data_IF_181117363230
#
_entry.id   IF_181117363230
#
_cell.length_a   1.000
_cell.length_b   1.000
_cell.length_c   1.000
_cell.angle_alpha   90.00
_cell.angle_beta   90.00
_cell.angle_gamma   90.00
#
_symmetry.space_group_name_H-M   'P 1'
#
loop_
_entity.id
_entity.type
_entity.pdbx_description
1 polymer ?
#
# COMPACT_ATOMS: atom_id res chain seq x y z
N UNK A 1 51.23 30.06 -3.77
CA UNK A 1 50.49 29.52 -4.77
C UNK A 1 49.96 28.51 -4.06
N UNK A 2 50.86 27.11 -3.51
CA UNK A 2 50.97 25.95 -3.08
C UNK A 2 49.96 26.17 -1.43
N UNK A 3 50.10 27.24 -0.19
CA UNK A 3 48.98 27.13 0.88
C UNK A 3 47.68 27.42 0.36
N UNK A 4 47.04 27.66 -0.73
CA UNK A 4 45.52 27.25 -1.25
C UNK A 4 45.44 26.20 -1.35
N UNK A 5 45.91 25.47 -2.49
CA UNK A 5 45.40 24.16 -2.66
C UNK A 5 45.38 23.30 -1.82
N UNK A 6 46.41 23.45 -0.58
CA UNK A 6 46.62 22.20 0.36
C UNK A 6 44.74 22.66 1.42
N UNK A 7 44.63 23.99 1.65
CA UNK A 7 43.15 23.82 2.54
C UNK A 7 42.15 23.42 1.25
N UNK A 8 42.11 23.67 0.14
CA UNK A 8 41.00 22.76 -1.06
C UNK A 8 41.26 21.78 -0.79
N UNK A 9 42.91 20.99 -0.83
CA UNK A 9 42.54 19.36 -0.72
C UNK A 9 42.39 19.00 0.59
N UNK A 10 42.45 19.29 1.05
CA UNK A 10 41.97 19.10 2.83
C UNK A 10 40.27 18.92 2.63
N UNK A 11 39.45 20.20 2.67
CA UNK A 11 38.32 20.19 2.32
C UNK A 11 37.86 19.20 1.54
N UNK A 12 38.18 19.41 0.30
CA UNK A 12 37.82 18.02 -0.83
C UNK A 12 38.04 16.24 -0.17
N UNK A 13 38.55 15.88 0.91
CA UNK A 13 39.30 15.12 1.64
C UNK A 13 37.98 14.90 2.21
N UNK A 14 38.02 15.91 3.15
CA UNK A 14 36.87 16.10 4.02
C UNK A 14 35.53 15.64 3.63
N UNK A 15 35.26 16.04 2.82
CA UNK A 15 33.66 16.24 2.05
C UNK A 15 34.14 14.77 1.57
N UNK A 16 34.93 14.48 0.91
CA UNK A 16 34.66 12.89 0.21
C UNK A 16 34.58 12.24 1.35
N UNK A 17 35.04 12.38 2.49
CA UNK A 17 35.07 11.38 3.87
C UNK A 17 33.52 11.05 4.30
N UNK A 18 32.58 12.54 3.87
CA UNK A 18 31.60 12.84 5.01
C UNK A 18 30.81 12.08 4.25
N UNK A 19 30.82 12.16 2.90
CA UNK A 19 30.03 11.66 1.85
C UNK A 19 29.86 9.92 1.90
N UNK A 20 30.93 9.73 1.68
CA UNK A 20 31.22 8.35 2.30
C UNK A 20 30.84 7.72 3.25
N UNK A 21 30.77 8.23 4.56
CA UNK A 21 30.70 7.88 5.91
C UNK A 21 28.85 8.18 5.31
N UNK A 22 28.29 9.08 4.77
CA UNK A 22 27.27 9.12 4.73
C UNK A 22 26.03 8.06 3.90
N UNK A 23 27.12 7.68 2.87
CA UNK A 23 26.79 6.49 2.05
C UNK A 23 26.34 5.16 3.06
N UNK A 24 27.40 4.84 3.80
CA UNK A 24 27.50 3.53 4.48
C UNK A 24 27.02 3.33 5.84
N UNK A 25 26.12 4.63 5.76
CA UNK A 25 24.81 4.71 7.06
C UNK A 25 23.82 3.95 6.43
N UNK A 26 22.97 2.45 6.84
CA UNK A 26 22.21 2.53 6.52
C UNK A 26 21.25 3.24 7.12
N UNK A 27 20.28 3.41 6.27
CA UNK A 27 18.83 4.30 6.35
C UNK A 27 17.98 3.26 6.88
N UNK A 28 17.07 3.56 8.17
CA UNK A 28 16.62 2.62 9.07
C UNK A 28 15.10 2.36 7.68
N UNK A 29 14.39 1.36 7.74
CA UNK A 29 13.31 0.95 7.04
C UNK A 29 12.21 1.33 7.73
N UNK A 30 11.63 2.14 7.19
CA UNK A 30 10.41 2.87 8.16
C UNK A 30 9.10 1.64 7.89
N UNK A 31 8.81 1.45 8.53
CA UNK A 31 7.69 0.16 9.06
C UNK A 31 6.73 0.78 8.38
N UNK A 32 6.13 1.65 8.81
CA UNK A 32 4.84 2.67 8.71
C UNK A 32 5.26 3.92 7.31
N UNK A 33 5.08 3.15 6.20
CA UNK A 33 4.84 4.57 5.06
C UNK A 33 4.08 5.65 5.48
N UNK A 34 4.96 7.17 5.65
CA UNK A 34 4.74 8.19 5.55
C UNK A 34 3.49 8.73 4.70
N UNK A 35 3.18 8.30 3.37
CA UNK A 35 2.02 8.68 2.34
C UNK A 35 2.20 7.57 1.32
N UNK A 36 0.84 7.07 1.36
CA UNK A 36 0.53 5.93 -0.31
C UNK A 36 0.20 6.75 -0.95
N UNK A 37 0.71 7.29 -2.64
CA UNK A 37 -0.11 7.45 -3.63
C UNK A 37 -0.74 6.53 -3.99
N UNK A 38 -2.16 6.37 -4.37
CA UNK A 38 -2.47 5.67 -5.22
C UNK A 38 -3.62 6.08 -6.36
N UNK A 39 -2.94 5.83 -7.45
CA UNK A 39 -2.96 6.30 -8.73
C UNK A 39 -4.39 5.64 -9.23
N UNK A 40 -5.75 6.25 -9.74
CA UNK A 40 -7.02 5.68 -9.72
C UNK A 40 -7.31 6.44 -10.88
N UNK A 41 -8.77 6.34 -11.66
CA UNK A 41 -9.35 7.20 -12.65
C UNK A 41 -10.09 8.32 -12.24
N UNK A 42 -10.49 8.06 -10.96
CA UNK A 42 -11.18 9.69 -10.62
C UNK A 42 -10.28 10.20 -10.22
N UNK A 43 -8.68 10.45 -10.16
CA UNK A 43 -8.21 11.40 -9.62
C UNK A 43 -6.56 10.33 -8.73
N UNK A 44 -5.79 11.29 -8.27
CA UNK A 44 -4.52 10.87 -7.16
C UNK A 44 -4.96 10.96 -6.09
N UNK A 45 -5.04 9.83 -5.07
CA UNK A 45 -5.17 9.80 -3.87
C UNK A 45 -3.84 9.78 -3.03
N UNK A 46 -3.71 10.37 -1.96
CA UNK A 46 -2.27 11.38 -1.40
C UNK A 46 -2.76 10.44 0.26
N UNK A 47 -2.70 9.46 0.47
CA UNK A 47 -3.05 8.89 1.24
C UNK A 47 -1.78 9.34 2.86
N UNK A 48 -2.41 9.63 4.10
CA UNK A 48 -1.33 10.14 4.94
C UNK A 48 -1.39 8.64 5.90
N UNK A 49 -0.66 7.67 5.34
CA UNK A 49 -0.88 6.22 5.97
C UNK A 49 -0.32 6.64 7.56
N UNK A 50 0.72 7.34 7.55
CA UNK A 50 1.13 7.19 9.06
C UNK A 50 0.33 8.21 9.96
N UNK A 51 -0.06 9.05 9.74
CA UNK A 51 -0.88 9.90 10.41
C UNK A 51 -2.35 8.98 10.92
N UNK A 52 -3.22 8.18 10.16
CA UNK A 52 -4.29 7.16 10.14
C UNK A 52 -3.55 6.23 11.23
N UNK A 53 -2.64 5.63 11.07
CA UNK A 53 -1.09 4.78 12.33
C UNK A 53 -1.32 5.15 13.45
N UNK A 54 -0.39 6.06 13.01
CA UNK A 54 0.34 6.66 14.76
C UNK A 54 -0.34 7.66 15.63
N UNK A 55 -0.75 8.61 14.54
CA UNK A 55 -1.36 10.02 15.43
C UNK A 55 -3.06 9.99 15.37
N UNK A 56 -3.86 9.10 14.40
CA UNK A 56 -4.95 9.22 14.70
C UNK A 56 -5.48 7.65 15.36
N UNK A 57 -4.38 7.03 15.39
CA UNK A 57 -4.38 5.83 16.60
C UNK A 57 -5.15 4.80 16.31
N UNK A 58 -5.10 4.55 14.80
CA UNK A 58 -6.22 2.95 13.87
C UNK A 58 -5.03 2.05 14.07
N UNK A 59 -6.02 1.05 14.52
CA UNK A 59 -4.96 -0.30 14.90
C UNK A 59 -4.62 -0.69 13.10
N UNK A 60 -3.66 -1.46 12.91
CA UNK A 60 -3.78 -1.83 11.73
C UNK A 60 -4.45 -2.57 10.83
N UNK A 61 -5.18 -3.22 11.69
CA UNK A 61 -6.07 -4.17 11.40
C UNK A 61 -7.85 -3.87 10.94
N UNK A 62 -7.77 -2.42 11.15
CA UNK A 62 -8.70 -1.38 11.48
C UNK A 62 -8.88 -0.84 9.35
N UNK A 63 -7.90 -1.43 8.69
CA UNK A 63 -7.68 -1.24 7.50
C UNK A 63 -7.14 -2.66 6.46
N UNK A 64 -6.20 -2.95 7.00
CA UNK A 64 -5.83 -4.68 6.65
C UNK A 64 -6.42 -5.51 7.73
N UNK A 65 -7.45 -5.49 7.29
CA UNK A 65 -8.46 -6.71 7.87
C UNK A 65 -8.44 -7.80 6.91
N UNK A 66 -7.72 -8.36 6.50
CA UNK A 66 -6.97 -9.58 5.95
C UNK A 66 -6.61 -10.78 6.44
N UNK A 67 -6.47 -10.21 7.91
CA UNK A 67 -6.28 -11.43 9.26
C UNK A 67 -5.31 -12.70 8.60
N UNK A 68 -4.18 -12.24 8.06
CA UNK A 68 -3.54 -13.49 7.25
C UNK A 68 -2.32 -13.50 8.15
N UNK A 69 -2.01 -14.08 9.22
CA UNK A 69 -0.50 -14.25 9.74
C UNK A 69 0.70 -14.02 8.74
N UNK A 70 0.84 -13.11 8.45
CA UNK A 70 2.17 -12.88 7.08
C UNK A 70 2.81 -11.67 8.11
N UNK A 71 4.29 -11.44 7.96
CA UNK A 71 4.96 -10.46 8.71
C UNK A 71 4.73 -9.17 7.48
N UNK A 72 3.95 -9.10 6.50
CA UNK A 72 3.40 -7.76 5.84
C UNK A 72 1.88 -7.80 5.11
N UNK A 73 1.23 -6.74 5.30
CA UNK A 73 -0.05 -6.77 5.13
C UNK A 73 -0.61 -6.63 3.31
N UNK A 74 -1.37 -7.31 3.20
CA UNK A 74 -2.01 -6.95 1.91
C UNK A 74 -2.29 -5.54 1.30
N UNK A 75 -2.07 -5.91 -0.25
CA UNK A 75 -2.71 -4.55 -0.68
C UNK A 75 -4.40 -4.83 -0.87
N UNK A 76 -5.61 -4.02 -0.50
CA UNK A 76 -6.84 -4.04 -0.55
C UNK A 76 -7.09 -4.56 -2.47
N UNK A 77 -6.35 -4.26 -3.44
CA UNK A 77 -6.31 -4.48 -4.90
C UNK A 77 -5.81 -6.07 -4.81
N UNK A 78 -4.94 -6.56 -3.90
CA UNK A 78 -4.66 -8.14 -4.04
C UNK A 78 -6.03 -9.39 -3.95
N UNK A 79 -7.11 -8.74 -3.01
CA UNK A 79 -8.55 -9.30 -3.29
C UNK A 79 -9.45 -8.64 -3.87
N UNK A 80 -9.20 -7.40 -3.75
CA UNK A 80 -10.45 -6.34 -4.28
C UNK A 80 -9.70 -6.02 -5.58
N UNK A 81 -9.78 -6.41 -6.51
CA UNK A 81 -9.23 -6.05 -7.64
C UNK A 81 -10.44 -4.70 -8.85
N UNK A 82 -9.59 -3.97 -9.65
CA UNK A 82 -10.36 -3.45 -10.10
C UNK A 82 -11.76 -4.19 -11.13
N UNK A 83 -11.87 -5.69 -11.59
CA UNK A 83 -11.95 -6.48 -12.07
C UNK A 83 -11.48 -7.58 -12.22
N UNK A 84 -12.70 -8.61 -11.58
CA UNK A 84 -12.48 -10.14 -11.60
C UNK A 84 -12.51 -10.82 -13.09
N UNK A 85 -11.67 -10.33 -13.79
CA UNK A 85 -11.54 -11.08 -15.05
C UNK A 85 -10.40 -12.05 -15.53
N UNK A 86 -10.19 -12.21 -16.48
CA UNK A 86 -9.00 -13.55 -17.16
C UNK A 86 -7.82 -12.93 -16.57
N UNK A 87 -7.46 -11.85 -16.52
CA UNK A 87 -6.30 -11.22 -16.20
C UNK A 87 -5.87 -11.58 -14.70
N UNK A 88 -6.90 -10.91 -14.14
CA UNK A 88 -6.85 -11.40 -12.48
C UNK A 88 -6.89 -12.73 -12.10
N UNK A 89 -7.39 -13.77 -12.95
CA UNK A 89 -7.98 -15.42 -12.53
C UNK A 89 -6.13 -15.84 -12.97
N UNK A 90 -5.62 -15.67 -13.83
CA UNK A 90 -4.40 -16.19 -14.40
C UNK A 90 -3.16 -15.68 -13.65
N UNK A 91 -3.57 -13.90 -12.60
CA UNK A 91 -2.28 -13.46 -12.25
C UNK A 91 -1.97 -13.39 -10.68
N UNK A 92 -3.23 -13.68 -10.09
CA UNK A 92 -3.64 -12.75 -8.65
C UNK A 92 -2.90 -13.71 -7.77
N UNK A 93 -2.57 -14.89 -7.82
CA UNK A 93 -1.74 -15.90 -6.74
C UNK A 93 -0.30 -15.39 -7.12
N UNK A 94 0.03 -14.62 -7.77
CA UNK A 94 1.44 -13.68 -7.38
C UNK A 94 1.62 -12.71 -6.25
N UNK A 95 0.19 -12.41 -5.65
CA UNK A 95 0.18 -11.36 -4.64
C UNK A 95 0.03 -11.87 -3.74
N UNK A 96 -0.02 -13.40 -2.46
CA UNK A 96 -0.43 -13.44 -1.70
C UNK A 96 1.10 -14.63 -1.62
N UNK A 97 1.40 -13.94 -0.13
CA UNK A 97 2.62 -14.41 0.43
C UNK A 97 2.91 -16.39 0.94
N UNK A 98 1.26 -16.77 1.27
CA UNK A 98 0.77 -17.98 1.94
C UNK A 98 -0.76 -18.26 1.40
N UNK A 99 -0.70 -19.88 1.29
CA UNK A 99 -1.32 -20.59 0.36
C UNK A 99 -2.70 -20.36 1.46
N UNK A 100 -2.84 -20.04 2.56
CA UNK A 100 -3.68 -19.54 3.25
C UNK A 100 -4.81 -18.59 2.79
N UNK A 101 -3.95 -17.62 2.36
CA UNK A 101 -4.81 -16.58 1.48
C UNK A 101 -5.46 -17.51 0.34
N UNK A 102 -5.19 -18.04 0.02
CA UNK A 102 -6.60 -18.84 -1.23
C UNK A 102 -7.66 -19.07 -0.23
N UNK A 103 -7.44 -19.71 0.75
CA UNK A 103 -8.62 -20.21 1.46
C UNK A 103 -9.83 -19.28 2.07
N UNK A 104 -9.39 -17.80 1.50
CA UNK A 104 -10.13 -16.59 2.07
C UNK A 104 -11.37 -16.78 0.46
N UNK A 105 -11.18 -17.13 -0.53
CA UNK A 105 -11.60 -17.62 -1.98
C UNK A 105 -12.54 -18.39 -2.33
N UNK A 106 -11.14 -19.23 -2.12
CA UNK A 106 -11.08 -21.12 -2.55
C UNK A 106 -12.08 -21.86 -1.25
N UNK A 107 -12.25 -22.84 -1.44
CA UNK A 107 -12.47 -23.86 -0.58
C UNK A 107 -11.39 -24.49 -0.86
N UNK A 108 -10.40 -25.00 -1.06
CA UNK A 108 -9.40 -25.48 -1.29
C UNK A 108 -7.83 -24.68 -2.09
N UNK A 109 -6.85 -25.06 -1.55
CA UNK A 109 -5.54 -24.56 -2.43
C UNK A 109 -5.56 -25.15 -3.80
N UNK A 110 -6.04 -24.30 -4.43
CA UNK A 110 -5.99 -24.13 -6.10
C UNK A 110 -4.64 -25.14 -6.60
N UNK A 111 -4.32 -26.40 -7.78
CA UNK A 111 -2.94 -26.61 -8.42
C UNK A 111 -3.11 -26.31 -9.81
N UNK A 112 -3.96 -25.35 -10.13
CA UNK A 112 -4.15 -25.26 -11.62
C UNK A 112 -5.57 -24.28 -11.95
N UNK A 113 -5.86 -24.31 -13.19
CA UNK A 113 -7.05 -23.89 -13.65
C UNK A 113 -7.95 -24.39 -13.69
N UNK A 114 -8.85 -23.81 -12.81
CA UNK A 114 -10.65 -24.31 -12.10
C UNK A 114 -11.66 -24.28 -13.11
N UNK A 115 -12.20 -24.75 -13.45
CA UNK A 115 -13.21 -24.84 -13.85
C UNK A 115 -14.76 -24.15 -13.69
N UNK A 116 -15.78 -23.61 -14.64
CA UNK A 116 -16.18 -22.56 -14.24
C UNK A 116 -17.01 -22.66 -12.81
N UNK A 117 -17.86 -23.82 -12.74
CA UNK A 117 -18.09 -23.96 -12.02
C UNK A 117 -17.36 -24.32 -10.31
N UNK A 118 -16.34 -24.50 -10.63
CA UNK A 118 -15.54 -24.24 -8.94
C UNK A 118 -14.63 -23.60 -8.59
N UNK A 119 -15.34 -22.69 -9.47
CA UNK A 119 -14.69 -21.20 -8.85
C UNK A 119 -15.69 -20.32 -7.53
N UNK A 120 -14.82 -19.34 -6.89
CA UNK A 120 -15.73 -18.72 -6.04
C UNK A 120 -16.29 -17.78 -6.54
N UNK A 121 -17.38 -17.85 -5.43
CA UNK A 121 -18.57 -16.83 -5.44
C UNK A 121 -17.84 -15.38 -5.31
N UNK A 122 -18.19 -14.33 -6.37
CA UNK A 122 -17.25 -13.56 -5.94
C UNK A 122 -18.58 -12.34 -6.15
N UNK A 123 -20.11 -12.60 -5.93
CA UNK A 123 -20.86 -11.23 -6.23
C UNK A 123 -20.66 -10.64 -4.95
N UNK A 124 -20.63 -11.42 -3.72
CA UNK A 124 -20.46 -10.52 -2.61
C UNK A 124 -18.95 -9.60 -2.39
N UNK A 125 -17.71 -9.20 -3.35
CA UNK A 125 -17.30 -9.04 -2.88
C UNK A 125 -16.60 -8.17 -3.76
N UNK A 126 -16.60 -6.49 -3.28
CA UNK A 126 -16.82 -5.27 -4.00
C UNK A 126 -15.60 -5.04 -4.58
N UNK A 127 -15.30 -4.13 -5.79
CA UNK A 127 -14.11 -4.03 -6.25
C UNK A 127 -13.46 -2.79 -5.36
N UNK A 128 -11.99 -2.91 -5.91
CA UNK A 128 -11.34 -1.77 -5.41
C UNK A 128 -11.64 -0.37 -4.99
N UNK A 129 -12.68 -0.12 -5.93
CA UNK A 129 -12.87 1.43 -5.93
C UNK A 129 -14.19 1.68 -5.15
N UNK A 130 -14.57 0.77 -4.74
CA UNK A 130 -16.41 0.31 -3.71
C UNK A 130 -15.42 0.58 -2.43
N UNK A 131 -14.49 -0.31 -2.52
CA UNK A 131 -14.26 -1.11 -0.96
C UNK A 131 -13.00 0.30 -0.89
N UNK A 132 -12.59 1.39 -1.45
CA UNK A 132 -11.76 2.21 -0.77
C UNK A 132 -12.86 2.77 -0.08
N UNK A 133 -14.23 3.45 -1.06
CA UNK A 133 -15.23 4.46 -0.94
C UNK A 133 -16.12 4.10 0.42
N UNK A 134 -15.70 2.51 0.28
CA UNK A 134 -16.67 2.31 1.42
C UNK A 134 -16.08 2.28 3.16
N UNK A 135 -14.79 1.46 2.80
CA UNK A 135 -13.74 1.93 4.18
C UNK A 135 -13.42 3.54 4.64
N UNK A 136 -13.11 4.51 3.25
CA UNK A 136 -12.52 5.14 3.76
C UNK A 136 -13.79 6.55 4.25
N UNK A 137 -15.02 6.31 3.09
CA UNK A 137 -15.91 7.01 4.08
C UNK A 137 -16.78 7.12 5.31
N UNK A 138 -16.76 5.55 4.85
CA UNK A 138 -17.71 5.27 6.33
C UNK A 138 -16.76 6.09 7.59
N UNK A 139 -15.79 5.77 7.68
CA UNK A 139 -14.66 5.95 9.27
C UNK A 139 -14.79 7.60 9.09
N UNK A 140 -14.57 7.87 7.86
CA UNK A 140 -14.90 9.70 8.11
C UNK A 140 -16.47 10.40 7.55
N UNK A 141 -17.30 9.63 8.06
CA UNK A 141 -18.93 9.98 8.33
C UNK A 141 -19.06 9.85 9.25
N UNK A 142 -18.13 8.88 10.42
CA UNK A 142 -18.53 8.57 12.06
C UNK A 142 -17.69 9.42 12.55
N UNK A 143 -15.81 9.57 12.27
CA UNK A 143 -15.40 10.58 12.78
C UNK A 143 -14.89 11.94 11.96
N UNK A 144 -15.90 12.59 11.18
CA UNK A 144 -16.06 14.22 10.93
C UNK A 144 -15.13 14.09 9.77
N UNK A 145 -14.36 13.60 8.91
CA UNK A 145 -13.95 13.38 7.82
C UNK A 145 -14.52 13.66 6.60
N UNK A 146 -13.93 14.11 5.80
CA UNK A 146 -14.47 14.06 3.94
C UNK A 146 -15.45 12.81 3.70
N UNK A 147 -16.63 13.33 3.79
CA UNK A 147 -17.27 12.05 3.33
C UNK A 147 -18.45 13.07 2.25
N UNK A 148 -19.34 12.33 1.66
CA UNK A 148 -20.42 12.55 0.45
C UNK A 148 -20.06 13.07 -0.87
N UNK A 149 -21.20 13.13 -1.84
CA UNK A 149 -20.63 13.04 -2.94
C UNK A 149 -20.39 14.86 -3.48
N UNK A 150 -19.81 15.23 -2.51
CA UNK A 150 -19.36 16.99 -2.72
C UNK A 150 -18.06 17.00 -1.72
N UNK A 151 -17.43 16.26 -1.61
CA UNK A 151 -16.42 16.22 -0.96
C UNK A 151 -15.26 15.64 -1.90
N UNK A 152 -15.44 15.01 -3.34
CA UNK A 152 -14.36 14.56 -3.85
C UNK A 152 -12.87 14.52 -3.99
N UNK A 153 -12.89 16.07 -3.79
CA UNK A 153 -11.65 16.43 -4.20
C UNK A 153 -10.74 17.09 -2.86
N UNK A 154 -11.17 16.48 -1.76
CA UNK A 154 -11.21 16.57 -0.19
C UNK A 154 -10.30 14.92 -0.42
N UNK A 155 -10.19 13.82 -1.01
CA UNK A 155 -9.26 13.04 -0.94
C UNK A 155 -8.88 12.73 -2.65
N UNK A 156 -9.23 13.11 -3.28
CA UNK A 156 -8.56 12.80 -4.87
C UNK A 156 -8.09 14.28 -5.10
N UNK A 157 -6.47 14.57 -5.28
CA UNK A 157 -5.98 15.69 -5.76
C UNK A 157 -6.02 15.72 -7.34
N UNK A 158 -6.46 16.90 -7.59
CA UNK A 158 -6.33 17.15 -9.05
C UNK A 158 -5.43 18.25 -9.29
#
# INVERSE_FOLDING_TARGET
>A
MQSRYFLISVIVTVLLAVAAAGYLIPVEKQEVQARVVMDNTGGRVIFTHKFHADDYGFDCTDCHHDDIEADTFLSCGSCHPKEFDADFRANHQNNFPSEEACLRCHDDVPTGELAEEDRPDIENIPLRADAFHAQCMDCHEENGGPYGDDTCYECHAR
#
